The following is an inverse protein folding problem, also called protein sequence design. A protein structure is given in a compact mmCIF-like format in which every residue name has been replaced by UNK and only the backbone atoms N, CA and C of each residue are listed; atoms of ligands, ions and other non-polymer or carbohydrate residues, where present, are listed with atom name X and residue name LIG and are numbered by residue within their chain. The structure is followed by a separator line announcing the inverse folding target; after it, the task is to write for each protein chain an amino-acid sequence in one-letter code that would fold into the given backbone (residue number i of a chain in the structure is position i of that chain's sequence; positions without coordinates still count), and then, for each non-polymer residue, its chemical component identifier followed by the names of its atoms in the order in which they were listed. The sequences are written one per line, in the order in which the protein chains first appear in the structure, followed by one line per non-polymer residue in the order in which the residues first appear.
data_IF_791349384738
#
_entry.id   IF_791349384738
#
_cell.length_a   1.000
_cell.length_b   1.000
_cell.length_c   1.000
_cell.angle_alpha   90.00
_cell.angle_beta   90.00
_cell.angle_gamma   90.00
#
_symmetry.space_group_name_H-M   'P 1'
#
loop_
_entity.id
_entity.type
_entity.pdbx_description
1 polymer ?
#
# COMPACT_ATOMS: atom_id res chain seq x y z
N UNK A 1 9.78 5.72 9.55
CA UNK A 1 11.17 6.24 9.46
C UNK A 1 12.17 6.51 8.78
N UNK A 2 13.30 7.21 9.28
CA UNK A 2 14.15 7.80 8.27
C UNK A 2 14.59 6.93 7.10
N UNK A 3 14.50 5.46 7.73
CA UNK A 3 15.66 4.55 6.85
C UNK A 3 14.47 4.41 5.59
N UNK A 4 13.20 4.06 5.84
CA UNK A 4 12.38 3.94 4.82
C UNK A 4 12.18 5.04 3.93
N UNK A 5 12.02 6.63 4.47
CA UNK A 5 11.96 7.42 3.50
C UNK A 5 13.04 7.49 2.65
N UNK A 6 14.41 7.00 3.29
CA UNK A 6 15.16 7.03 2.20
C UNK A 6 15.20 5.99 1.31
N UNK A 7 14.89 5.20 1.82
CA UNK A 7 14.34 3.94 0.35
C UNK A 7 13.41 4.29 -0.60
N UNK A 8 12.18 5.00 -0.11
CA UNK A 8 11.65 5.51 -1.12
C UNK A 8 11.94 6.50 -2.14
N UNK A 9 12.57 7.44 -1.46
CA UNK A 9 13.14 8.75 -1.89
C UNK A 9 14.39 8.37 -3.44
N UNK A 10 15.32 6.76 -2.93
CA UNK A 10 16.23 6.10 -3.78
C UNK A 10 15.03 5.53 -4.88
N UNK A 11 14.11 4.78 -4.20
CA UNK A 11 13.65 4.11 -5.75
C UNK A 11 12.72 5.12 -6.28
N UNK A 12 12.21 6.31 -5.83
CA UNK A 12 11.85 7.43 -7.11
C UNK A 12 12.87 7.66 -7.99
N UNK A 13 13.53 8.03 -7.53
CA UNK A 13 15.01 8.14 -8.60
C UNK A 13 15.63 7.26 -9.60
N UNK A 14 15.09 6.17 -9.09
CA UNK A 14 15.41 4.58 -10.07
C UNK A 14 16.91 4.39 -9.84
N UNK A 15 17.66 5.10 -8.82
CA UNK A 15 18.80 4.36 -8.27
C UNK A 15 18.81 2.85 -7.45
N UNK A 16 17.94 2.34 -6.70
CA UNK A 16 17.86 1.43 -5.82
C UNK A 16 16.71 0.28 -6.20
N UNK A 17 15.93 0.53 -7.17
CA UNK A 17 15.02 -0.15 -7.52
C UNK A 17 14.91 -1.62 -7.36
N UNK A 18 15.94 -1.77 -7.24
CA UNK A 18 16.26 -3.66 -7.22
C UNK A 18 16.54 -3.70 -5.51
N UNK A 19 17.02 -2.46 -5.07
CA UNK A 19 17.33 -2.51 -3.57
C UNK A 19 15.87 -2.80 -2.83
N UNK A 20 15.08 -2.01 -3.08
CA UNK A 20 14.17 -2.51 -2.47
C UNK A 20 13.43 -3.52 -2.48
N UNK A 21 13.49 -4.12 -3.48
CA UNK A 21 13.37 -5.74 -3.77
C UNK A 21 13.82 -6.50 -2.76
N UNK A 22 14.76 -6.42 -2.37
CA UNK A 22 15.55 -6.93 -1.53
C UNK A 22 15.14 -6.90 -0.36
N UNK A 23 14.97 -5.70 0.34
CA UNK A 23 14.72 -5.22 1.56
C UNK A 23 13.47 -5.90 2.00
N UNK A 24 13.50 -6.87 3.16
CA UNK A 24 12.40 -7.51 3.96
C UNK A 24 11.47 -6.30 4.74
N UNK A 25 9.84 -6.30 4.75
CA UNK A 25 9.41 -5.32 5.90
C UNK A 25 9.89 -5.58 7.03
N UNK A 26 10.17 -6.97 7.61
CA UNK A 26 10.76 -6.77 8.61
C UNK A 26 12.29 -6.52 9.11
N UNK A 27 12.80 -6.14 8.09
CA UNK A 27 14.23 -5.20 8.71
C UNK A 27 14.28 -4.31 8.42
N UNK A 28 13.06 -3.55 8.29
CA UNK A 28 12.69 -2.22 8.32
C UNK A 28 11.71 -1.68 9.57
N UNK A 29 11.15 -2.96 10.35
CA UNK A 29 10.48 -2.73 11.36
C UNK A 29 9.01 -2.35 11.17
N UNK A 30 8.99 -3.32 9.75
CA UNK A 30 7.46 -3.31 9.38
C UNK A 30 7.14 -4.65 9.00
N UNK A 31 6.46 -5.56 10.01
CA UNK A 31 6.44 -6.75 10.19
C UNK A 31 4.78 -7.03 10.06
N UNK A 32 4.09 -5.81 9.79
CA UNK A 32 2.64 -6.30 9.40
C UNK A 32 2.05 -6.18 8.03
N UNK A 33 2.12 -7.02 6.74
CA UNK A 33 1.78 -6.71 5.87
C UNK A 33 0.01 -7.36 5.27
N UNK A 34 -0.32 -6.43 4.98
CA UNK A 34 -1.53 -6.89 4.72
C UNK A 34 -2.16 -5.94 2.84
N UNK A 35 -3.00 -7.10 2.14
CA UNK A 35 -4.06 -6.54 0.76
C UNK A 35 -4.88 -6.25 1.40
N UNK A 36 -5.46 -4.95 1.17
CA UNK A 36 -6.73 -4.28 1.26
C UNK A 36 -7.19 -4.08 -0.32
N UNK A 37 -8.78 -4.57 -0.05
CA UNK A 37 -9.36 -4.53 -1.27
C UNK A 37 -9.85 -3.37 -0.87
N UNK A 38 -10.63 -2.24 -1.83
CA UNK A 38 -10.58 -0.70 -1.30
C UNK A 38 -11.93 -0.97 -2.82
N UNK A 39 -13.33 -0.78 -1.84
CA UNK A 39 -14.57 -0.38 -3.08
C UNK A 39 -14.44 1.43 -2.61
N UNK A 40 -15.04 1.57 -3.78
CA UNK A 40 -15.50 2.73 -3.68
C UNK A 40 -16.77 3.45 -4.07
N UNK A 41 -17.35 4.46 -2.82
CA UNK A 41 -19.17 4.39 -3.66
C UNK A 41 -19.73 5.22 -4.83
N UNK A 42 -18.74 5.84 -5.37
CA UNK A 42 -19.32 6.46 -6.84
C UNK A 42 -18.17 6.71 -7.95
N UNK A 43 -18.25 6.75 -8.75
CA UNK A 43 -17.55 7.49 -9.60
C UNK A 43 -17.65 9.15 -9.92
N UNK A 44 -17.36 9.51 -8.93
CA UNK A 44 -16.90 10.32 -8.98
C UNK A 44 -15.13 11.33 -9.37
N UNK A 45 -15.25 11.75 -10.56
CA UNK A 45 -13.90 11.39 -10.69
C UNK A 45 -12.78 13.20 -10.24
N UNK A 46 -13.67 13.90 -9.25
CA UNK A 46 -12.70 14.19 -8.05
C UNK A 46 -12.11 13.65 -6.66
N UNK A 47 -13.05 13.17 -6.64
CA UNK A 47 -13.33 11.86 -5.31
C UNK A 47 -12.24 10.67 -5.87
N UNK A 48 -12.30 10.09 -6.73
CA UNK A 48 -11.38 8.93 -7.13
C UNK A 48 -10.32 9.70 -7.49
N UNK A 49 -9.89 10.87 -8.19
CA UNK A 49 -8.66 11.75 -8.02
C UNK A 49 -8.22 12.43 -6.41
N UNK A 50 -8.39 12.20 -5.24
CA UNK A 50 -8.14 13.10 -4.12
C UNK A 50 -7.74 11.70 -3.40
N UNK A 51 -8.57 10.17 -3.92
CA UNK A 51 -8.18 8.87 -3.19
C UNK A 51 -6.76 8.54 -3.80
N UNK A 52 -6.04 8.52 -5.36
CA UNK A 52 -5.20 8.48 -5.78
C UNK A 52 -4.45 9.51 -5.13
N UNK A 53 -4.74 9.99 -5.17
CA UNK A 53 -3.12 10.84 -4.27
C UNK A 53 -3.37 10.58 -3.28
N UNK A 54 -4.00 10.74 -2.41
CA UNK A 54 -3.60 10.41 -1.17
C UNK A 54 -3.48 8.94 -0.98
N UNK A 55 -3.55 8.21 -1.27
CA UNK A 55 -2.85 6.83 -1.44
C UNK A 55 -1.26 6.66 -1.87
N UNK A 56 -1.20 7.53 -2.46
CA UNK A 56 0.22 7.74 -3.23
C UNK A 56 0.91 8.53 -2.17
N UNK A 57 0.75 8.90 -1.18
CA UNK A 57 1.36 9.88 -0.75
C UNK A 57 1.59 9.45 0.58
N UNK A 58 0.89 8.10 0.92
CA UNK A 58 1.82 7.27 2.05
C UNK A 58 2.30 6.14 2.08
N UNK A 59 3.40 6.56 2.81
CA UNK A 59 4.66 5.33 2.83
C UNK A 59 4.22 4.15 3.04
N UNK A 60 2.79 4.02 4.05
CA UNK A 60 2.44 2.33 4.31
C UNK A 60 2.17 2.03 3.32
N UNK A 61 1.61 2.36 1.69
CA UNK A 61 0.68 1.73 0.47
C UNK A 61 2.06 1.52 -0.17
N UNK A 62 2.60 0.06 -0.42
CA UNK A 62 4.06 -0.09 -1.13
C UNK A 62 3.38 -0.33 -2.70
N UNK A 63 1.98 -0.67 -2.97
CA UNK A 63 1.65 -1.02 -4.54
C UNK A 63 0.02 -0.50 -4.24
N UNK A 64 -0.29 0.22 -5.45
CA UNK A 64 -2.04 0.58 -5.54
C UNK A 64 -1.98 -0.30 -6.93
N UNK A 65 -3.38 -1.02 -7.14
CA UNK A 65 -3.62 -1.40 -8.41
C UNK A 65 -4.90 -0.89 -8.56
N UNK A 66 -5.62 -0.01 -9.93
CA UNK A 66 -7.18 -0.44 -10.11
C UNK A 66 -7.46 -1.51 -10.69
N UNK A 67 -8.17 -2.36 -10.73
CA UNK A 67 -8.62 -3.66 -11.15
C UNK A 67 -10.10 -3.82 -11.46
N UNK A 68 -10.29 -4.94 -12.39
CA UNK A 68 -11.56 -5.40 -12.58
C UNK A 68 -12.50 -6.22 -11.49
N UNK A 69 -13.53 -6.19 -11.11
CA UNK A 69 -14.18 -7.12 -10.25
C UNK A 69 -14.78 -6.22 -9.43
N UNK A 70 -15.39 -7.01 -8.09
CA UNK A 70 -15.94 -6.73 -6.96
C UNK A 70 -14.97 -5.18 -6.62
N UNK A 71 -14.13 -5.79 -6.27
CA UNK A 71 -13.52 -4.52 -5.53
C UNK A 71 -12.83 -3.66 -6.32
N UNK A 72 -12.93 -2.17 -6.59
CA UNK A 72 -11.96 -1.41 -7.08
C UNK A 72 -10.50 -1.13 -7.20
N UNK A 73 -9.95 -1.05 -6.11
CA UNK A 73 -8.75 -0.76 -6.28
C UNK A 73 -8.26 -2.02 -4.86
N UNK A 74 -7.14 -2.22 -5.31
CA UNK A 74 -5.95 -3.25 -4.41
C UNK A 74 -4.62 -2.39 -3.74
N UNK A 75 -4.62 -2.26 -2.61
CA UNK A 75 -3.50 -1.95 -2.00
C UNK A 75 -2.48 -2.67 -1.55
N UNK A 76 -1.37 -2.83 -1.21
CA UNK A 76 -0.64 -3.77 -0.51
C UNK A 76 -0.04 -2.73 0.62
N UNK A 77 -0.51 -3.02 2.14
CA UNK A 77 -0.06 -2.16 2.97
C UNK A 77 1.14 -2.79 3.89
N UNK A 78 1.53 -2.36 4.16
CA UNK A 78 2.84 -2.46 5.36
C UNK A 78 2.98 -1.50 6.43
N UNK A 79 2.96 -2.09 7.73
CA UNK A 79 2.73 -1.61 8.89
C UNK A 79 3.37 -2.31 10.00
N UNK A 80 3.91 -1.60 10.99
CA UNK A 80 4.72 -2.02 12.21
C UNK A 80 4.00 -3.53 12.82
N UNK A 81 3.07 -3.03 13.13
CA UNK A 81 2.02 -4.03 13.41
C UNK A 81 0.79 -3.94 13.63
N UNK A 82 -0.21 -4.72 14.09
CA UNK A 82 -1.92 -4.69 14.08
C UNK A 82 -2.48 -3.46 14.21
N UNK A 83 -1.83 -2.90 15.34
CA UNK A 83 -2.12 -1.84 16.14
C UNK A 83 -2.03 -0.19 15.07
N UNK A 84 -1.18 -0.25 14.47
CA UNK A 84 -0.70 1.08 13.49
C UNK A 84 -1.51 0.53 12.20
N UNK A 85 -1.76 -1.03 12.12
CA UNK A 85 -3.03 -1.20 10.25
C UNK A 85 -4.29 -0.77 11.21
N UNK A 86 -4.72 -0.35 12.15
CA UNK A 86 -6.02 -0.29 12.71
C UNK A 86 -5.65 1.42 13.08
N UNK A 87 -4.80 2.04 12.72
CA UNK A 87 -4.64 4.01 13.02
C UNK A 87 -4.56 3.93 11.43
N UNK A 88 -4.15 3.50 10.73
CA UNK A 88 -3.88 3.43 9.30
C UNK A 88 -5.24 3.67 8.94
N UNK A 89 -6.15 2.87 9.08
CA UNK A 89 -7.82 2.54 8.84
C UNK A 89 -8.41 3.41 8.77
N UNK A 90 -8.34 4.20 10.52
CA UNK A 90 -9.28 4.90 11.01
C UNK A 90 -9.05 6.26 10.66
N UNK A 91 -7.95 6.42 11.02
CA UNK A 91 -7.00 7.57 10.48
C UNK A 91 -6.86 8.27 9.52
N UNK A 92 -6.83 7.26 8.38
CA UNK A 92 -6.62 7.61 7.32
C UNK A 92 -7.28 7.22 6.11
N UNK A 93 -7.92 5.65 6.06
CA UNK A 93 -8.28 5.38 5.06
C UNK A 93 -9.60 5.30 4.81
N UNK A 94 -10.53 5.18 5.79
CA UNK A 94 -12.32 5.49 6.16
C UNK A 94 -12.13 6.79 6.55
N UNK A 95 -11.32 7.82 6.34
CA UNK A 95 -11.60 9.43 6.19
C UNK A 95 -11.79 9.66 5.11
N UNK A 96 -11.26 8.88 3.69
CA UNK A 96 -11.22 9.23 2.43
C UNK A 96 -13.06 9.20 1.90
N UNK A 97 -13.49 10.76 1.12
CA UNK A 97 -14.70 10.28 1.13
C UNK A 97 -15.04 9.25 -0.23
N UNK A 98 -14.09 9.02 -1.14
CA UNK A 98 -14.77 8.15 -1.79
C UNK A 98 -14.92 6.32 -1.51
N UNK A 99 -14.29 6.25 -0.17
CA UNK A 99 -13.81 4.89 0.08
C UNK A 99 -15.68 5.00 0.68
N UNK A 100 -16.06 3.34 0.02
CA UNK A 100 -17.08 2.76 0.59
C UNK A 100 -16.90 1.99 1.57
N UNK A 101 -16.12 0.82 1.51
CA UNK A 101 -15.19 -0.06 2.52
C UNK A 101 -14.34 -0.57 1.76
N UNK A 102 -13.77 -1.33 3.01
CA UNK A 102 -12.50 -2.15 2.78
C UNK A 102 -12.82 -3.82 2.95
N UNK A 103 -12.18 -4.48 2.33
CA UNK A 103 -11.70 -6.17 3.19
C UNK A 103 -10.24 -6.44 3.00
N UNK A 104 -9.81 -6.76 4.38
CA UNK A 104 -8.14 -6.89 4.45
C UNK A 104 -7.85 -7.88 4.45
N UNK A 105 -7.16 -8.79 3.56
CA UNK A 105 -6.53 -9.95 4.02
C UNK A 105 -5.03 -9.33 4.51
N UNK A 106 -4.90 -10.13 6.00
CA UNK A 106 -3.25 -10.18 6.05
C UNK A 106 -2.32 -11.17 5.36
N UNK A 107 -1.65 -10.59 5.21
CA UNK A 107 -0.49 -11.63 4.62
C UNK A 107 0.56 -12.48 5.32
N UNK A 108 0.17 -13.96 5.66
CA UNK A 108 0.43 -14.87 6.68
C UNK A 108 1.99 -15.44 6.17
N UNK A 109 2.15 -15.51 5.30
CA UNK A 109 3.55 -15.89 4.47
C UNK A 109 3.69 -15.32 3.04
N UNK A 110 4.73 -14.87 2.84
CA UNK A 110 4.86 -15.00 1.34
C UNK A 110 6.27 -15.91 0.51
N UNK A 111 5.41 -16.63 -0.29
CA UNK A 111 5.69 -17.86 -0.76
C UNK A 111 6.46 -17.39 -1.83
N UNK A 112 6.96 -16.09 -2.57
CA UNK A 112 7.53 -16.20 -3.45
C UNK A 112 7.46 -14.47 -3.74
N UNK A 113 8.89 -14.30 -4.74
CA UNK A 113 8.69 -12.84 -4.67
C UNK A 113 10.38 -12.53 -5.80
N UNK A 114 9.61 -12.07 -6.47
CA UNK A 114 10.64 -11.66 -8.09
C UNK A 114 11.17 -10.78 -7.61
N UNK A 115 12.15 -10.25 -7.67
CA UNK A 115 13.37 -8.49 -7.70
C UNK A 115 12.53 -8.47 -8.89
N UNK A 116 12.38 -8.55 -9.84
CA UNK A 116 12.01 -8.03 -11.48
C UNK A 116 10.99 -8.70 -11.43
N UNK A 117 10.40 -8.15 -12.66
CA UNK A 117 9.38 -8.97 -13.70
C UNK A 117 10.67 -9.68 -14.85
N UNK A 118 10.96 -11.01 -15.09
CA UNK A 118 11.46 -11.20 -16.34
C UNK A 118 10.96 -11.63 -17.67
N UNK A 119 11.28 -10.83 -19.03
CA UNK A 119 10.79 -10.75 -19.96
C UNK A 119 11.15 -11.64 -20.77
#
# INVERSE_FOLDING_TARGET
SACWRRVRALEQTGVIERYSAILQPKQLGMGFHAIVHVQLARHDPDAIAAFIRAVASRREVQDCHATTGQADYHLRVVCADIDAYNRFLDDFLFRLPAVRGAQTNVVLKEIKRAPSVEL
#
